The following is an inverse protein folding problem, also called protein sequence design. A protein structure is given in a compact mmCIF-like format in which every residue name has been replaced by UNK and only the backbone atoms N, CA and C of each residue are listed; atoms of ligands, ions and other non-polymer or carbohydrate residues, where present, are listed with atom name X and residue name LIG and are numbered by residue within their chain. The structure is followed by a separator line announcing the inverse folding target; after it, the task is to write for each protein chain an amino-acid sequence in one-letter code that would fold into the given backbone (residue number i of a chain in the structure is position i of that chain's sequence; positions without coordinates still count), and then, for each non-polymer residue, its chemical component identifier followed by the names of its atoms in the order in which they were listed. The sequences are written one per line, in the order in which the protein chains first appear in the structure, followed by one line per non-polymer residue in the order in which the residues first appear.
data_IF_743728625288
#
_entry.id   IF_743728625288
#
_cell.length_a   1.000
_cell.length_b   1.000
_cell.length_c   1.000
_cell.angle_alpha   90.00
_cell.angle_beta   90.00
_cell.angle_gamma   90.00
#
_symmetry.space_group_name_H-M   'P 1'
#
loop_
_entity.id
_entity.type
_entity.pdbx_description
1 polymer ?
#
# COMPACT_ATOMS: atom_id res chain seq x y z
N UNK A 1 -2.79 9.40 -13.34
CA UNK A 1 -2.76 9.49 -12.19
C UNK A 1 -3.67 8.39 -12.10
N UNK A 2 -3.59 7.71 -11.01
CA UNK A 2 -4.59 6.34 -10.25
C UNK A 2 -5.49 6.79 -8.80
N UNK A 3 -6.53 6.70 -8.69
CA UNK A 3 -7.26 7.86 -8.23
C UNK A 3 -7.04 6.41 -6.35
N UNK A 4 -7.39 7.31 -5.43
CA UNK A 4 -6.48 6.68 -4.62
C UNK A 4 -7.68 5.42 -3.69
N UNK A 5 -8.17 5.53 -4.41
CA UNK A 5 -9.85 4.44 -4.18
C UNK A 5 -9.18 3.05 -5.12
N UNK A 6 -8.82 2.74 -6.27
CA UNK A 6 -8.89 1.48 -7.18
C UNK A 6 -8.05 0.74 -7.06
N UNK A 7 -7.53 0.03 -5.79
CA UNK A 7 -6.77 -1.35 -5.59
C UNK A 7 -6.03 -0.55 -3.99
N UNK A 8 -6.40 0.06 -3.44
CA UNK A 8 -6.47 0.63 -1.78
C UNK A 8 -6.58 -0.45 -0.93
N UNK A 9 -5.43 -1.32 -0.68
CA UNK A 9 -5.53 -2.21 0.47
C UNK A 9 -4.62 -1.80 1.65
N UNK A 10 -5.16 -1.66 2.33
CA UNK A 10 -4.99 -0.93 4.26
C UNK A 10 -5.20 -1.90 5.13
N UNK A 11 -3.82 -2.48 6.12
CA UNK A 11 -3.72 -3.34 7.03
C UNK A 11 -2.78 -3.74 7.52
N UNK A 12 -2.62 -4.47 8.36
CA UNK A 12 -1.62 -5.33 8.54
C UNK A 12 -0.55 -5.59 7.56
N UNK A 13 0.73 -6.28 7.70
CA UNK A 13 1.87 -6.47 6.78
C UNK A 13 1.23 -7.68 6.28
N UNK A 14 0.80 -8.64 7.25
CA UNK A 14 0.21 -10.36 6.40
C UNK A 14 -1.00 -10.58 5.78
N UNK A 15 -1.84 -9.18 6.15
CA UNK A 15 -3.30 -9.39 5.43
C UNK A 15 -2.57 -8.47 4.22
N UNK A 16 -1.57 -7.55 4.07
CA UNK A 16 -1.34 -6.69 2.35
C UNK A 16 -1.02 -7.66 2.39
N UNK A 17 -0.07 -8.74 2.02
CA UNK A 17 0.95 -9.82 1.69
C UNK A 17 0.09 -10.70 1.22
N UNK A 18 -0.49 -11.27 1.83
CA UNK A 18 -1.79 -11.96 1.53
C UNK A 18 -2.76 -11.66 0.01
N UNK A 19 -2.93 -10.63 0.06
CA UNK A 19 -3.93 -9.76 -1.00
C UNK A 19 -2.99 -9.33 -2.22
N UNK A 20 -1.34 -9.58 -2.25
CA UNK A 20 -0.58 -9.13 -3.18
C UNK A 20 0.03 -10.47 -3.49
N UNK A 21 -0.12 -11.92 -2.80
CA UNK A 21 -0.04 -12.81 -3.41
C UNK A 21 -1.04 -13.32 -4.28
N UNK A 22 -2.62 -12.68 -3.85
CA UNK A 22 -3.70 -13.53 -4.43
C UNK A 22 -3.71 -13.08 -5.40
N UNK A 23 -3.29 -11.70 -5.97
CA UNK A 23 -3.09 -11.08 -7.32
C UNK A 23 -1.58 -10.68 -7.86
N UNK A 24 -0.89 -11.44 -7.68
CA UNK A 24 0.61 -11.57 -7.57
C UNK A 24 1.06 -11.28 -9.36
N UNK A 25 0.21 -11.72 -10.28
CA UNK A 25 0.22 -11.26 -11.89
C UNK A 25 0.03 -9.70 -12.05
N UNK A 26 -0.61 -9.23 -11.10
CA UNK A 26 -0.88 -7.65 -11.88
C UNK A 26 0.13 -6.90 -11.17
N UNK A 27 1.00 -7.49 -11.01
CA UNK A 27 2.46 -6.86 -10.22
C UNK A 27 3.81 -7.04 -11.14
N UNK A 28 4.61 -5.96 -11.01
CA UNK A 28 5.81 -6.32 -12.21
C UNK A 28 6.97 -7.28 -11.26
N UNK A 29 7.79 -8.61 -12.18
CA UNK A 29 8.22 -9.17 -12.01
C UNK A 29 9.43 -9.17 -10.45
N UNK A 30 9.77 -8.00 -10.36
CA UNK A 30 10.76 -7.36 -9.68
C UNK A 30 9.97 -6.85 -8.18
N UNK A 31 8.92 -6.77 -8.09
CA UNK A 31 8.35 -6.80 -7.09
C UNK A 31 7.70 -7.97 -5.67
N UNK A 32 8.66 -8.14 -4.75
CA UNK A 32 9.22 -9.66 -4.20
C UNK A 32 7.86 -9.61 -3.05
N UNK A 33 7.30 -8.54 -2.65
CA UNK A 33 6.64 -7.87 -1.14
C UNK A 33 5.63 -7.07 -1.60
N UNK A 34 4.51 -7.37 -1.04
CA UNK A 34 2.86 -6.65 -1.43
C UNK A 34 3.42 -5.18 0.12
N UNK A 35 3.06 -5.50 1.09
CA UNK A 35 3.29 -4.66 2.23
C UNK A 35 3.77 -3.01 1.83
N UNK A 36 3.51 -2.34 2.36
CA UNK A 36 4.27 -1.23 1.72
C UNK A 36 3.98 -0.24 3.35
N UNK A 37 4.93 0.67 4.47
CA UNK A 37 4.69 1.03 5.39
C UNK A 37 4.06 2.35 5.13
N UNK A 38 3.24 3.10 5.53
CA UNK A 38 2.92 4.20 5.65
C UNK A 38 3.77 5.31 6.26
N UNK A 39 3.53 6.14 5.50
CA UNK A 39 4.83 7.22 5.79
C UNK A 39 4.13 8.39 6.63
N UNK A 40 4.89 9.61 7.04
CA UNK A 40 4.46 10.73 7.36
C UNK A 40 2.97 10.57 8.60
N UNK A 41 3.42 9.04 9.41
CA UNK A 41 2.78 9.37 10.66
C UNK A 41 3.18 8.27 11.84
N UNK A 42 2.65 8.10 12.35
CA UNK A 42 2.72 6.84 13.77
C UNK A 42 1.39 6.01 13.29
N UNK A 43 1.77 5.13 12.51
CA UNK A 43 0.47 4.04 12.01
C UNK A 43 1.04 3.08 12.57
N UNK A 44 1.59 2.70 13.28
CA UNK A 44 1.75 1.31 14.30
C UNK A 44 1.18 0.12 13.55
N UNK A 45 2.35 0.03 12.44
CA UNK A 45 2.00 -1.36 12.06
C UNK A 45 1.79 -1.28 10.75
N UNK A 46 0.64 -0.10 10.21
CA UNK A 46 -0.07 -0.21 9.81
C UNK A 46 0.40 -0.05 7.98
N UNK A 47 0.52 -1.03 6.95
CA UNK A 47 0.48 -0.82 5.88
C UNK A 47 -0.43 -1.18 4.96
N UNK A 48 0.30 0.25 3.39
CA UNK A 48 -0.44 -0.04 2.40
C UNK A 48 -0.18 -1.08 1.38
N UNK A 49 -1.25 -1.28 0.32
CA UNK A 49 -0.53 -2.51 -0.94
C UNK A 49 0.27 -1.22 -2.08
N UNK A 50 0.45 -0.24 -1.83
CA UNK A 50 0.68 1.19 -2.70
C UNK A 50 1.39 2.03 -1.86
N UNK A 51 2.56 2.63 -2.65
CA UNK A 51 3.32 3.55 -1.81
C UNK A 51 2.69 4.66 -2.05
N UNK A 52 2.73 5.72 -1.13
CA UNK A 52 2.20 7.12 -1.30
C UNK A 52 3.18 7.79 -1.62
N UNK A 53 3.49 7.96 -3.29
CA UNK A 53 4.01 9.15 -3.71
C UNK A 53 4.07 10.51 -3.49
N UNK A 54 2.96 10.77 -2.73
CA UNK A 54 2.62 12.20 -2.94
C UNK A 54 2.27 12.37 -1.00
N UNK A 55 2.76 13.97 -0.98
CA UNK A 55 2.47 14.49 0.65
C UNK A 55 0.87 14.42 0.81
N UNK A 56 0.81 14.13 2.31
CA UNK A 56 -0.58 14.33 2.92
C UNK A 56 -1.19 15.36 2.48
N UNK A 57 -2.13 15.29 2.19
CA UNK A 57 -2.94 16.66 2.05
C UNK A 57 -3.38 17.03 3.37
N UNK A 58 -2.90 18.20 3.67
CA UNK A 58 -3.22 19.15 5.16
C UNK A 58 -4.39 20.27 4.88
N UNK A 59 -5.28 20.01 5.85
CA UNK A 59 -6.97 20.49 5.71
C UNK A 59 -6.35 22.12 6.27
N UNK A 60 -6.52 23.09 4.84
CA UNK A 60 -6.47 24.30 5.26
C UNK A 60 -7.33 24.61 6.20
#
# INVERSE_FOLDING_TARGET
MRYFSDGLVLGSQTFVDSIFSRYRSQFGHNRKSGARPLRFGDWQGLCSLRDLRLLPVSKS
#
